data_IF_511473752556
#
_entry.id   IF_511473752556
#
_cell.length_a   1.000
_cell.length_b   1.000
_cell.length_c   1.000
_cell.angle_alpha   90.00
_cell.angle_beta   90.00
_cell.angle_gamma   90.00
#
_symmetry.space_group_name_H-M   'P 1'
#
loop_
_entity.id
_entity.type
_entity.pdbx_description
1 polymer ?
#
# COMPACT_ATOMS: atom_id res chain seq x y z
N UNK A 1 -29.23 -41.99 -26.96
CA UNK A 1 -29.91 -40.75 -26.14
C UNK A 1 -30.08 -40.46 -24.92
N UNK A 2 -29.74 -39.53 -24.28
CA UNK A 2 -29.53 -39.93 -22.64
C UNK A 2 -31.16 -39.58 -22.58
N UNK A 3 -31.14 -40.33 -21.45
CA UNK A 3 -32.37 -41.06 -20.75
C UNK A 3 -33.17 -39.48 -19.64
N UNK A 4 -34.38 -39.49 -20.01
CA UNK A 4 -34.85 -37.88 -19.84
C UNK A 4 -34.59 -37.95 -18.00
N UNK A 5 -34.13 -38.77 -17.37
CA UNK A 5 -34.15 -38.84 -16.02
C UNK A 5 -32.66 -37.67 -15.67
N UNK A 6 -31.68 -38.53 -16.41
CA UNK A 6 -30.07 -37.46 -16.17
C UNK A 6 -30.18 -35.86 -17.00
N UNK A 7 -31.15 -35.92 -17.48
CA UNK A 7 -31.86 -34.06 -17.75
C UNK A 7 -32.52 -33.38 -16.55
N UNK A 8 -32.74 -34.38 -15.71
CA UNK A 8 -33.26 -33.81 -14.68
C UNK A 8 -32.35 -33.46 -13.37
N UNK A 9 -31.99 -34.20 -13.30
CA UNK A 9 -30.82 -34.71 -12.13
C UNK A 9 -29.78 -33.13 -12.27
N UNK A 10 -29.31 -33.08 -13.94
CA UNK A 10 -28.18 -32.31 -14.54
C UNK A 10 -29.08 -30.62 -13.94
N UNK A 11 -30.21 -30.23 -14.55
CA UNK A 11 -30.61 -29.18 -14.38
C UNK A 11 -31.35 -28.95 -13.42
N UNK A 12 -31.36 -29.91 -12.04
CA UNK A 12 -31.92 -29.44 -10.63
C UNK A 12 -30.12 -29.30 -10.18
N UNK A 13 -29.14 -30.23 -10.48
CA UNK A 13 -28.14 -29.93 -9.97
C UNK A 13 -27.25 -28.24 -9.87
N UNK A 14 -27.51 -28.08 -11.27
CA UNK A 14 -26.83 -26.60 -11.84
C UNK A 14 -27.86 -26.04 -11.52
N UNK A 15 -29.24 -25.84 -11.29
CA UNK A 15 -30.24 -24.86 -10.45
C UNK A 15 -29.77 -24.68 -9.19
N UNK A 16 -29.62 -25.78 -8.03
CA UNK A 16 -29.43 -25.46 -6.78
C UNK A 16 -28.11 -25.24 -6.73
N UNK A 17 -26.71 -25.58 -7.75
CA UNK A 17 -25.55 -25.29 -7.66
C UNK A 17 -25.68 -23.03 -8.02
N UNK A 18 -26.65 -22.52 -8.62
CA UNK A 18 -26.85 -21.32 -8.93
C UNK A 18 -27.15 -20.70 -7.98
N UNK A 19 -28.08 -21.18 -7.14
CA UNK A 19 -28.62 -21.07 -5.76
C UNK A 19 -28.13 -20.88 -4.65
N UNK A 20 -27.39 -21.86 -4.72
CA UNK A 20 -25.96 -21.86 -3.13
C UNK A 20 -25.05 -20.50 -3.79
N UNK A 21 -24.64 -20.05 -5.16
CA UNK A 21 -23.43 -19.43 -5.52
C UNK A 21 -24.50 -17.97 -5.23
N UNK A 22 -25.43 -17.61 -5.35
CA UNK A 22 -26.30 -16.46 -5.27
C UNK A 22 -26.17 -16.34 -3.89
N UNK A 23 -26.61 -17.21 -3.04
CA UNK A 23 -26.49 -16.80 -1.45
C UNK A 23 -25.61 -16.75 -0.93
N UNK A 24 -24.32 -17.48 -1.62
CA UNK A 24 -22.86 -17.12 -0.64
C UNK A 24 -22.34 -15.81 -1.26
N UNK A 25 -23.03 -15.29 -2.45
CA UNK A 25 -22.45 -13.86 -2.53
C UNK A 25 -23.31 -12.74 -1.83
N UNK A 26 -24.83 -13.35 -1.72
CA UNK A 26 -25.76 -12.54 -0.78
C UNK A 26 -24.93 -12.20 0.93
N UNK A 27 -24.57 -13.47 1.31
CA UNK A 27 -24.47 -13.13 2.79
C UNK A 27 -22.83 -12.85 2.73
N UNK A 28 -21.84 -12.83 1.94
CA UNK A 28 -20.48 -12.43 1.78
C UNK A 28 -20.44 -11.11 1.89
N UNK A 29 -21.79 -10.64 1.42
CA UNK A 29 -21.49 -8.55 1.08
C UNK A 29 -20.79 -8.33 -0.54
N UNK A 30 -21.39 -7.45 -0.73
CA UNK A 30 -20.32 -6.62 -1.73
C UNK A 30 -18.64 -6.68 -1.24
N UNK A 31 -17.88 -7.21 -1.84
CA UNK A 31 -16.66 -7.09 -1.91
C UNK A 31 -16.22 -5.25 -1.72
N UNK A 32 -16.27 -5.10 -0.13
CA UNK A 32 -15.96 -3.29 0.59
C UNK A 32 -14.50 -3.32 0.74
N UNK A 33 -13.64 -3.54 -0.15
CA UNK A 33 -12.59 -3.23 0.09
C UNK A 33 -12.86 -1.07 0.59
N UNK A 34 -12.75 -0.96 2.01
CA UNK A 34 -12.96 0.63 2.14
C UNK A 34 -12.72 1.50 1.61
N UNK A 35 -11.82 1.46 1.16
CA UNK A 35 -11.37 2.63 0.36
C UNK A 35 -12.76 3.30 -1.03
N UNK A 36 -12.89 2.14 -1.78
CA UNK A 36 -14.52 2.53 -2.61
C UNK A 36 -15.45 3.31 -1.36
N UNK A 37 -15.90 2.97 -0.34
CA UNK A 37 -16.99 3.40 0.50
C UNK A 37 -16.28 4.44 0.84
N UNK A 38 -15.02 5.26 1.15
CA UNK A 38 -14.50 6.07 1.80
C UNK A 38 -14.82 7.43 0.17
N UNK A 39 -14.36 6.91 -0.74
CA UNK A 39 -14.18 7.76 -1.72
C UNK A 39 -15.75 7.95 -1.52
N UNK A 40 -16.85 7.32 -1.68
CA UNK A 40 -18.26 7.42 -2.22
C UNK A 40 -18.75 8.53 -1.24
N UNK A 41 -18.31 8.31 0.28
CA UNK A 41 -18.68 8.80 1.26
C UNK A 41 -17.86 10.40 1.16
N UNK A 42 -16.70 10.82 0.41
CA UNK A 42 -16.18 11.92 -0.11
C UNK A 42 -16.78 12.50 -0.96
N UNK A 43 -17.17 11.58 -2.16
CA UNK A 43 -18.18 12.59 -2.98
C UNK A 43 -19.59 12.66 -2.49
N UNK A 44 -19.92 12.01 -1.36
CA UNK A 44 -21.37 12.67 -0.89
C UNK A 44 -21.60 14.19 -0.17
N UNK A 45 -19.82 13.81 0.42
CA UNK A 45 -19.71 15.16 1.36
C UNK A 45 -19.58 16.78 0.68
N UNK A 46 -18.99 16.33 -0.83
CA UNK A 46 -18.75 17.38 -1.47
C UNK A 46 -19.89 18.08 -1.91
N UNK A 47 -20.81 17.21 -1.79
CA UNK A 47 -22.42 18.02 -2.26
C UNK A 47 -23.15 18.78 -1.52
N UNK A 48 -22.24 19.30 -0.23
CA UNK A 48 -23.03 20.03 0.79
C UNK A 48 -21.91 20.47 1.53
N UNK A 49 -21.50 22.03 0.98
CA UNK A 49 -20.84 23.05 1.71
C UNK A 49 -22.44 23.95 2.43
N UNK A 50 -22.13 23.62 3.65
CA UNK A 50 -22.86 24.96 4.16
C UNK A 50 -22.29 26.11 4.49
N UNK A 51 -22.84 26.97 3.69
CA UNK A 51 -22.42 29.08 3.57
C UNK A 51 -23.53 29.14 4.89
N UNK A 52 -22.41 29.85 5.62
CA UNK A 52 -22.55 30.69 7.43
C UNK A 52 -23.75 32.15 6.78
N UNK A 53 -24.24 32.30 7.57
CA UNK A 53 -25.28 33.66 7.93
C UNK A 53 -26.79 33.57 7.99
N UNK A 54 -27.46 33.33 8.82
CA UNK A 54 -28.59 34.33 8.87
C UNK A 54 -29.87 33.61 10.00
N UNK A 55 -30.60 33.85 10.65
CA UNK A 55 -31.24 33.45 11.79
C UNK A 55 -32.45 32.78 11.71
N UNK A 56 -33.25 31.91 12.60
CA UNK A 56 -34.17 30.76 12.40
C UNK A 56 -35.42 30.94 11.89
N UNK A 57 -36.40 30.59 10.82
CA UNK A 57 -37.38 30.86 10.29
C UNK A 57 -38.01 29.43 9.93
N UNK A 58 -39.44 29.49 10.43
CA UNK A 58 -40.10 28.15 9.62
C UNK A 58 -39.57 26.92 9.18
N UNK A 59 -39.76 25.80 9.01
CA UNK A 59 -39.58 24.47 8.21
C UNK A 59 -40.81 25.09 6.89
N UNK A 60 -40.00 24.60 5.83
CA UNK A 60 -40.14 24.03 4.81
C UNK A 60 -39.72 22.69 3.84
N UNK A 61 -39.87 21.64 4.24
CA UNK A 61 -38.95 20.29 4.12
C UNK A 61 -39.24 20.25 2.14
N UNK A 62 -38.29 20.06 1.22
CA UNK A 62 -38.21 20.29 0.07
C UNK A 62 -38.63 18.73 -0.75
N UNK A 63 -39.33 18.47 -1.59
CA UNK A 63 -39.14 17.07 -2.17
C UNK A 63 -38.56 16.56 -2.19
N UNK A 64 -38.29 14.88 -1.36
CA UNK A 64 -37.46 14.11 -1.71
C UNK A 64 -36.76 13.92 -3.59
N UNK A 65 -35.94 14.67 -3.48
CA UNK A 65 -35.46 14.08 -5.26
C UNK A 65 -35.33 12.79 -5.30
N UNK A 66 -36.49 12.20 -6.11
CA UNK A 66 -36.10 10.49 -6.14
C UNK A 66 -34.96 10.48 -6.54
N UNK A 67 -33.85 9.48 -5.84
CA UNK A 67 -33.10 8.44 -6.27
C UNK A 67 -32.88 8.30 -7.79
N UNK A 68 -31.85 8.63 -8.93
CA UNK A 68 -31.94 8.21 -9.91
C UNK A 68 -31.77 6.84 -9.97
N UNK A 69 -32.65 6.19 -10.82
CA UNK A 69 -32.49 4.44 -10.85
C UNK A 69 -31.11 3.90 -11.32
N UNK A 70 -30.44 3.05 -10.53
CA UNK A 70 -29.59 2.54 -10.85
C UNK A 70 -29.77 2.01 -12.01
N UNK A 71 -28.59 2.61 -12.76
CA UNK A 71 -28.09 2.28 -14.11
C UNK A 71 -27.74 0.44 -14.21
N UNK A 72 -28.22 -0.40 -13.91
CA UNK A 72 -28.33 -1.92 -14.06
C UNK A 72 -27.39 -2.08 -15.66
N UNK A 73 -27.13 -1.10 -16.66
CA UNK A 73 -26.68 -1.11 -17.67
C UNK A 73 -25.22 -1.42 -17.89
N UNK A 74 -24.67 -0.70 -16.51
CA UNK A 74 -23.22 -0.69 -17.11
C UNK A 74 -22.44 -2.03 -16.53
N UNK A 75 -23.27 -3.18 -15.97
CA UNK A 75 -22.53 -4.20 -16.21
C UNK A 75 -22.77 -5.37 -17.76
N UNK A 76 -23.26 -4.81 -18.72
CA UNK A 76 -23.32 -5.57 -19.59
C UNK A 76 -22.71 -4.53 -20.82
N UNK A 77 -21.41 -3.91 -20.18
CA UNK A 77 -20.81 -3.90 -22.10
C UNK A 77 -19.66 -5.18 -22.59
N UNK A 78 -20.23 -5.18 -23.26
CA UNK A 78 -18.95 -6.61 -23.90
C UNK A 78 -18.00 -6.02 -24.01
N UNK A 79 -16.96 -6.65 -23.56
CA UNK A 79 -15.59 -6.36 -23.58
C UNK A 79 -15.35 -5.40 -25.10
N UNK A 80 -15.24 -4.70 -25.02
CA UNK A 80 -15.02 -3.85 -26.00
C UNK A 80 -13.48 -4.18 -26.75
N UNK A 81 -13.63 -4.57 -27.94
CA UNK A 81 -12.46 -4.17 -28.56
C UNK A 81 -11.50 -3.31 -27.95
N UNK A 82 -10.07 -3.35 -27.38
CA UNK A 82 -9.33 -2.12 -26.62
C UNK A 82 -9.30 -1.07 -27.48
N UNK A 83 -9.04 -0.19 -27.36
CA UNK A 83 -9.26 0.99 -28.63
C UNK A 83 -7.53 0.51 -29.50
N UNK A 84 -7.57 1.39 -30.64
CA UNK A 84 -6.57 1.39 -31.29
C UNK A 84 -5.24 1.59 -30.62
N UNK A 85 -4.27 1.51 -29.94
CA UNK A 85 -2.79 2.11 -29.28
C UNK A 85 -2.40 3.33 -30.25
N UNK A 86 -1.72 3.68 -29.29
CA UNK A 86 -1.07 5.19 -29.53
C UNK A 86 0.43 4.84 -30.18
N UNK A 87 0.55 5.26 -31.57
CA UNK A 87 1.69 5.34 -31.82
C UNK A 87 2.71 5.62 -31.63
N UNK A 88 3.66 5.06 -31.71
CA UNK A 88 5.32 5.55 -30.77
C UNK A 88 5.70 7.24 -31.23
N UNK A 89 5.39 7.53 -32.69
CA UNK A 89 5.75 8.72 -33.02
C UNK A 89 4.56 9.42 -32.24
N UNK A 90 2.87 9.15 -32.05
CA UNK A 90 1.85 10.42 -31.76
C UNK A 90 2.45 10.31 -29.93
N UNK A 91 2.99 9.35 -29.40
CA UNK A 91 3.17 9.43 -28.06
C UNK A 91 4.31 10.39 -27.96
N UNK A 92 5.84 10.33 -28.62
CA UNK A 92 6.77 11.35 -28.74
C UNK A 92 6.62 12.20 -29.16
N UNK A 93 5.65 12.60 -30.13
CA UNK A 93 5.15 14.41 -30.44
C UNK A 93 4.59 14.64 -29.18
N UNK A 94 3.90 14.11 -28.67
CA UNK A 94 3.30 14.86 -27.56
C UNK A 94 4.25 15.13 -25.68
N UNK A 95 4.68 13.77 -25.50
CA UNK A 95 5.58 14.09 -24.71
C UNK A 95 7.26 14.95 -24.56
N UNK A 96 7.24 14.91 -25.59
CA UNK A 96 9.10 14.89 -25.84
C UNK A 96 9.40 16.66 -25.78
N UNK A 97 8.18 17.31 -25.94
CA UNK A 97 8.62 18.87 -25.36
C UNK A 97 8.25 19.06 -24.57
N UNK A 98 7.07 18.38 -23.49
CA UNK A 98 7.30 17.98 -21.53
C UNK A 98 8.15 18.11 -21.18
N UNK A 99 8.94 16.82 -21.82
CA UNK A 99 10.21 16.02 -21.05
C UNK A 99 11.15 17.27 -21.36
N UNK A 100 10.97 18.22 -22.29
CA UNK A 100 11.84 19.19 -22.49
C UNK A 100 12.00 20.69 -20.83
N UNK A 101 10.77 20.71 -20.58
CA UNK A 101 10.56 21.11 -19.54
C UNK A 101 12.28 21.70 -18.33
N UNK A 102 12.44 23.03 -18.38
CA UNK A 102 13.67 22.88 -17.26
C UNK A 102 13.47 22.75 -16.01
N UNK A 103 12.32 22.74 -15.10
CA UNK A 103 11.55 22.38 -14.07
C UNK A 103 11.97 21.04 -13.77
N UNK A 104 12.10 19.99 -14.68
CA UNK A 104 12.49 19.12 -14.68
C UNK A 104 13.73 18.63 -14.49
N UNK A 105 14.81 19.15 -14.10
CA UNK A 105 16.34 19.39 -13.58
C UNK A 105 17.44 18.63 -14.98
N UNK A 106 17.83 18.11 -14.76
CA UNK A 106 18.80 17.43 -15.60
C UNK A 106 19.46 16.33 -15.97
N UNK A 107 18.65 15.60 -15.30
CA UNK A 107 17.95 13.73 -15.51
C UNK A 107 16.55 13.61 -15.66
N UNK A 108 16.20 13.24 -17.30
CA UNK A 108 15.01 13.18 -17.10
C UNK A 108 14.57 12.13 -18.20
N UNK A 109 14.14 11.23 -17.46
CA UNK A 109 13.69 9.64 -17.78
C UNK A 109 12.17 9.53 -17.78
N UNK A 110 11.70 8.13 -19.10
CA UNK A 110 10.17 8.41 -19.13
C UNK A 110 10.00 7.21 -20.15
N UNK A 111 8.83 6.44 -19.29
CA UNK A 111 8.71 5.02 -20.54
C UNK A 111 6.96 4.81 -20.20
N UNK A 112 6.46 4.40 -21.02
CA UNK A 112 5.23 4.22 -21.11
C UNK A 112 5.16 3.22 -21.81
N UNK A 113 4.00 2.59 -21.13
CA UNK A 113 3.68 0.45 -22.01
C UNK A 113 2.05 0.48 -22.16
N UNK A 114 1.93 -0.35 -22.76
CA UNK A 114 0.60 -0.69 -22.68
C UNK A 114 0.27 -1.89 -21.46
N UNK A 115 -0.63 -1.62 -20.60
CA UNK A 115 -1.12 -2.72 -19.90
C UNK A 115 -1.56 -4.02 -20.18
N UNK A 116 -1.91 -4.11 -21.29
CA UNK A 116 -2.30 -5.29 -21.80
C UNK A 116 -1.36 -6.34 -22.38
N UNK A 117 -0.39 -5.80 -22.59
CA UNK A 117 0.65 -6.39 -23.71
C UNK A 117 1.67 -6.75 -23.25
N UNK A 118 1.89 -5.74 -22.66
CA UNK A 118 3.24 -5.23 -21.78
C UNK A 118 4.36 -4.79 -22.49
N UNK A 119 3.71 -4.29 -23.85
CA UNK A 119 4.47 -3.46 -24.96
C UNK A 119 5.18 -2.15 -25.03
N UNK A 120 6.54 -1.57 -24.84
CA UNK A 120 6.99 -0.25 -24.62
C UNK A 120 6.84 0.10 -25.65
N UNK A 121 5.53 0.97 -25.44
CA UNK A 121 5.27 2.58 -26.67
C UNK A 121 5.81 3.62 -26.80
N UNK A 122 6.47 4.13 -25.57
CA UNK A 122 7.22 4.84 -25.88
C UNK A 122 8.72 5.11 -25.14
N UNK A 123 9.93 5.59 -25.03
CA UNK A 123 10.56 5.79 -24.22
C UNK A 123 11.62 6.88 -24.18
N UNK A 124 12.47 7.20 -23.16
CA UNK A 124 13.15 8.13 -23.66
C UNK A 124 13.91 8.46 -22.18
N UNK A 125 15.31 7.27 -22.34
CA UNK A 125 15.79 7.66 -21.35
C UNK A 125 15.55 5.80 -20.57
N UNK A 126 14.77 5.39 -21.26
CA UNK A 126 13.77 4.27 -20.34
C UNK A 126 14.33 3.38 -19.42
N UNK A 127 15.44 2.77 -20.34
CA UNK A 127 16.23 1.47 -19.43
C UNK A 127 17.32 2.34 -18.79
N UNK A 128 17.43 3.73 -18.54
CA UNK A 128 18.72 4.45 -17.66
C UNK A 128 18.57 4.26 -16.18
N UNK A 129 19.13 3.57 -15.36
CA UNK A 129 18.86 3.30 -13.66
C UNK A 129 18.75 5.02 -13.33
N UNK A 130 17.81 5.52 -12.53
CA UNK A 130 17.61 6.66 -11.89
C UNK A 130 17.42 6.54 -10.15
N UNK A 131 17.68 7.33 -9.39
CA UNK A 131 16.80 7.46 -8.05
C UNK A 131 15.56 7.41 -8.20
N UNK A 132 14.84 6.36 -7.69
CA UNK A 132 13.22 6.39 -7.89
C UNK A 132 12.26 7.01 -6.52
N UNK A 133 13.29 7.54 -5.80
CA UNK A 133 12.42 7.52 -4.91
C UNK A 133 11.45 6.85 -4.23
N UNK A 134 10.20 7.42 -3.10
CA UNK A 134 9.29 6.37 -3.46
C UNK A 134 8.40 5.92 -4.20
N UNK A 135 9.06 6.10 -5.29
CA UNK A 135 8.33 5.34 -6.40
C UNK A 135 8.56 3.79 -6.18
N UNK A 136 9.86 3.74 -5.76
CA UNK A 136 10.32 2.20 -5.22
C UNK A 136 9.71 1.68 -4.30
N UNK A 137 8.26 2.16 -3.45
CA UNK A 137 7.42 1.14 -3.19
C UNK A 137 6.60 0.35 -3.65
N UNK A 138 6.73 0.54 -5.64
CA UNK A 138 5.72 -0.39 -6.35
C UNK A 138 6.69 -1.55 -6.70
N UNK A 139 7.99 -1.61 -6.44
CA UNK A 139 8.26 -2.94 -6.45
C UNK A 139 8.58 -3.44 -5.22
N UNK A 140 8.56 -3.11 -3.78
CA UNK A 140 8.40 -3.55 -2.73
C UNK A 140 7.62 -4.54 -2.20
N UNK A 141 5.83 -3.55 -2.75
CA UNK A 141 4.47 -4.25 -3.12
C UNK A 141 4.92 -5.37 -3.75
N UNK A 142 5.56 -4.98 -5.18
CA UNK A 142 5.41 -6.86 -5.83
C UNK A 142 5.83 -7.63 -5.63
N UNK A 143 7.18 -7.32 -4.63
CA UNK A 143 8.01 -8.45 -4.08
C UNK A 143 7.05 -9.39 -2.74
N UNK A 144 6.51 -7.90 -1.87
CA UNK A 144 6.02 -8.65 -0.91
C UNK A 144 4.67 -9.47 -1.26
N UNK A 145 3.86 -9.02 -2.18
CA UNK A 145 2.41 -9.93 -2.84
C UNK A 145 3.21 -11.19 -3.48
N UNK A 146 4.03 -11.06 -4.48
CA UNK A 146 3.94 -12.29 -4.84
C UNK A 146 5.12 -13.65 -4.23
N UNK A 147 5.35 -13.02 -2.99
CA UNK A 147 6.19 -14.24 -2.03
C UNK A 147 5.22 -14.46 -1.28
N UNK A 148 4.05 -13.87 -0.48
CA UNK A 148 3.44 -13.81 1.42
C UNK A 148 1.91 -13.97 0.54
N UNK A 149 1.45 -13.04 -0.57
CA UNK A 149 -0.14 -13.13 -1.05
C UNK A 149 -0.82 -12.33 -0.27
N UNK A 150 -1.69 -11.80 -0.57
CA UNK A 150 -2.95 -10.50 -0.72
C UNK A 150 -3.30 -10.72 0.91
N UNK A 151 -3.49 -11.81 1.48
CA UNK A 151 -4.32 -12.10 2.80
C UNK A 151 -3.10 -12.73 4.26
N UNK A 152 -1.73 -12.86 3.74
CA UNK A 152 -1.03 -12.75 4.65
C UNK A 152 -1.08 -11.60 5.78
N UNK A 153 -1.37 -11.99 7.46
CA UNK A 153 -1.27 -10.69 7.76
C UNK A 153 0.36 -11.66 8.87
N UNK A 154 0.60 -10.15 9.59
CA UNK A 154 2.46 -9.80 10.33
C UNK A 154 1.33 -9.90 11.64
N UNK A 155 2.30 -10.86 12.75
CA UNK A 155 1.29 -10.62 13.95
C UNK A 155 2.45 -10.48 14.91
N UNK A 156 1.64 -9.83 16.02
CA UNK A 156 2.03 -9.47 17.44
C UNK A 156 1.66 -10.54 18.61
N UNK A 157 2.53 -11.45 19.58
CA UNK A 157 2.31 -12.75 19.56
C UNK A 157 2.73 -12.63 21.55
N UNK A 158 1.96 -12.97 22.17
CA UNK A 158 2.71 -13.52 23.89
C UNK A 158 3.04 -14.39 24.01
N UNK A 159 4.10 -14.56 24.70
CA UNK A 159 4.33 -16.41 24.91
C UNK A 159 4.97 -16.43 26.19
N UNK A 160 4.28 -17.57 26.90
CA UNK A 160 5.06 -17.56 28.32
C UNK A 160 5.85 -18.45 28.29
N UNK A 161 6.99 -17.77 28.43
CA UNK A 161 8.12 -18.68 28.57
C UNK A 161 8.67 -19.40 30.00
N UNK A 162 8.16 -19.27 31.12
CA UNK A 162 8.09 -19.68 32.40
C UNK A 162 6.38 -20.00 33.10
N UNK A 163 6.30 -19.85 34.55
CA UNK A 163 5.57 -20.18 35.12
C UNK A 163 4.64 -18.41 35.33
N UNK A 164 5.72 -17.64 35.47
CA UNK A 164 6.00 -16.38 36.07
C UNK A 164 6.72 -15.29 34.84
N UNK A 165 6.72 -15.77 33.94
CA UNK A 165 7.61 -14.79 32.54
C UNK A 165 6.67 -15.26 31.09
N UNK A 166 6.63 -13.81 30.19
CA UNK A 166 6.33 -13.60 29.22
C UNK A 166 6.96 -12.80 28.79
N UNK A 167 6.79 -13.05 27.37
CA UNK A 167 7.82 -12.58 25.77
C UNK A 167 6.26 -11.85 25.16
N UNK A 168 6.67 -10.23 24.83
CA UNK A 168 6.06 -9.56 23.51
C UNK A 168 6.85 -9.85 22.73
N UNK A 169 6.30 -10.72 21.66
CA UNK A 169 7.34 -10.82 20.44
C UNK A 169 6.57 -10.19 19.03
N UNK A 170 7.44 -9.16 18.84
CA UNK A 170 6.89 -8.40 17.50
C UNK A 170 6.89 -8.75 15.93
N UNK A 171 6.56 -9.36 15.16
CA UNK A 171 6.17 -10.37 14.20
C UNK A 171 6.88 -8.69 12.86
N UNK A 172 7.01 -7.76 13.08
CA UNK A 172 7.32 -6.69 12.09
C UNK A 172 5.88 -6.00 11.76
N UNK A 173 5.04 -5.84 12.24
CA UNK A 173 3.94 -4.87 12.01
C UNK A 173 3.90 -3.85 12.23
N UNK A 174 4.18 -2.36 11.73
CA UNK A 174 4.56 -1.13 12.21
C UNK A 174 2.86 -0.26 12.48
N UNK A 175 1.93 -1.04 12.04
CA UNK A 175 0.26 -0.66 12.47
C UNK A 175 -0.47 -1.59 13.30
N UNK A 176 0.42 -1.94 14.31
CA UNK A 176 -0.06 -2.11 15.73
C UNK A 176 -1.20 -0.92 16.05
N UNK A 177 -2.48 -1.00 16.44
CA UNK A 177 -3.06 0.07 17.49
C UNK A 177 -3.26 -0.08 18.44
N UNK A 178 -3.02 0.79 19.43
CA UNK A 178 -3.81 0.77 20.51
C UNK A 178 -4.95 -0.22 21.09
N UNK A 179 -5.77 0.11 20.53
CA UNK A 179 -7.19 -0.99 20.17
C UNK A 179 -6.40 -2.32 20.10
N UNK A 180 -5.75 -2.80 19.27
CA UNK A 180 -5.32 -3.89 18.94
C UNK A 180 -4.31 -4.47 20.43
N UNK A 181 -3.35 -3.38 20.82
CA UNK A 181 -2.75 -3.69 22.21
C UNK A 181 -3.79 -3.70 23.38
N UNK A 182 -4.70 -3.38 23.18
CA UNK A 182 -5.74 -3.51 24.46
C UNK A 182 -6.67 -4.75 24.44
N UNK A 183 -6.88 -5.57 23.41
CA UNK A 183 -7.25 -6.90 22.85
C UNK A 183 -6.20 -7.57 23.20
N UNK A 184 -4.91 -7.72 22.91
CA UNK A 184 -3.88 -8.49 23.12
C UNK A 184 -3.62 -8.63 24.69
N UNK A 185 -3.40 -7.36 25.42
CA UNK A 185 -3.60 -7.01 26.58
C UNK A 185 -4.58 -7.67 27.33
N UNK A 186 -5.96 -7.45 27.39
CA UNK A 186 -7.50 -8.42 27.88
C UNK A 186 -7.14 -10.23 27.36
N UNK A 187 -6.56 -10.58 26.42
CA UNK A 187 -6.47 -11.95 26.01
C UNK A 187 -5.55 -12.56 26.96
N UNK A 188 -4.12 -11.96 26.75
CA UNK A 188 -3.12 -12.33 27.80
C UNK A 188 -3.34 -12.57 29.42
N UNK A 189 -4.10 -11.58 29.71
CA UNK A 189 -4.55 -11.29 31.10
C UNK A 189 -5.52 -12.66 31.34
N UNK A 190 -6.84 -12.80 30.44
CA UNK A 190 -7.31 -14.21 30.34
C UNK A 190 -6.50 -15.75 30.60
N UNK A 191 -5.56 -15.80 29.64
CA UNK A 191 -4.80 -16.71 29.85
C UNK A 191 -3.82 -16.82 30.93
N UNK A 192 -3.20 -15.96 31.48
CA UNK A 192 -2.36 -15.96 32.67
C UNK A 192 -3.59 -16.72 34.00
N UNK A 193 -4.47 -15.92 33.91
CA UNK A 193 -5.08 -16.29 35.43
C UNK A 193 -5.81 -17.73 34.95
N UNK A 194 -6.51 -18.37 33.65
CA UNK A 194 -6.84 -19.75 33.62
C UNK A 194 -5.54 -20.91 33.80
N UNK A 195 -4.20 -20.16 33.94
CA UNK A 195 -3.47 -20.78 34.02
C UNK A 195 -2.70 -20.60 35.39
N UNK A 196 -3.45 -20.03 36.49
CA UNK A 196 -3.66 -19.90 38.46
C UNK A 196 -2.59 -18.79 38.08
N UNK A 197 -2.22 -17.93 37.27
CA UNK A 197 -1.10 -16.87 37.83
C UNK A 197 -2.07 -15.52 37.79
N UNK A 198 -1.51 -14.52 38.24
CA UNK A 198 -2.31 -13.19 38.37
C UNK A 198 -0.85 -12.57 38.63
N UNK A 199 0.54 -12.87 38.19
CA UNK A 199 1.81 -12.35 38.53
C UNK A 199 2.76 -12.41 37.11
N UNK A 200 3.63 -11.93 36.61
CA UNK A 200 4.33 -12.12 35.46
C UNK A 200 5.64 -10.71 35.34
N UNK A 201 7.01 -11.57 35.23
CA UNK A 201 7.79 -10.08 34.42
C UNK A 201 7.20 -10.26 33.07
N UNK A 202 8.05 -9.59 32.06
CA UNK A 202 7.35 -9.55 30.68
C UNK A 202 8.92 -9.00 30.06
N UNK A 203 9.50 -9.82 29.23
CA UNK A 203 10.20 -9.58 28.01
C UNK A 203 9.71 -8.57 26.82
N UNK A 204 10.25 -8.27 26.23
CA UNK A 204 9.97 -7.96 24.37
C UNK A 204 11.17 -8.93 23.71
N UNK A 205 10.51 -9.72 22.11
CA UNK A 205 12.05 -9.92 21.38
C UNK A 205 11.40 -9.76 20.43
N UNK A 206 12.83 -8.48 19.68
CA UNK A 206 13.16 -8.14 18.95
C UNK A 206 14.26 -8.49 17.92
N UNK A 207 14.16 -10.08 17.89
CA UNK A 207 15.44 -10.88 16.95
C UNK A 207 14.85 -11.67 16.24
N UNK A 208 14.04 -11.04 15.77
CA UNK A 208 13.01 -11.33 14.66
C UNK A 208 14.48 -10.42 13.09
N UNK A 209 14.45 -9.41 13.50
CA UNK A 209 14.84 -7.98 12.95
C UNK A 209 16.40 -8.54 13.26
N UNK A 210 17.44 -7.68 12.19
CA UNK A 210 18.68 -8.19 12.05
C UNK A 210 19.69 -6.79 11.50
N UNK A 211 21.20 -6.15 11.86
CA UNK A 211 21.53 -5.40 11.24
C UNK A 211 21.29 -3.92 12.42
N UNK A 212 21.41 -3.11 11.73
CA UNK A 212 21.09 -1.77 12.14
C UNK A 212 19.49 -1.30 11.88
N UNK A 213 19.30 -0.81 13.46
CA UNK A 213 17.70 -0.45 13.21
C UNK A 213 17.28 1.28 12.95
N UNK A 214 18.41 2.18 12.57
CA UNK A 214 18.61 3.48 12.08
C UNK A 214 18.67 3.45 10.66
N UNK A 215 17.40 3.85 10.20
CA UNK A 215 17.54 4.24 8.79
C UNK A 215 18.93 5.36 8.41
N UNK A 216 19.88 5.11 7.03
CA UNK A 216 20.53 5.85 6.39
C UNK A 216 20.42 7.19 6.41
N UNK A 217 19.36 7.24 6.63
CA UNK A 217 19.14 9.21 6.26
C UNK A 217 18.90 9.66 7.46
N UNK A 218 19.36 9.35 9.08
CA UNK A 218 19.70 9.60 9.83
C UNK A 218 18.92 9.33 11.07
N UNK A 219 19.28 9.76 12.05
CA UNK A 219 18.35 10.25 13.31
C UNK A 219 16.91 10.80 13.44
N UNK A 220 16.05 11.01 14.39
CA UNK A 220 15.18 11.99 15.27
C UNK A 220 14.49 12.33 13.26
N UNK A 221 14.07 11.20 12.56
CA UNK A 221 13.17 12.10 11.27
C UNK A 221 12.18 11.54 11.08
N UNK A 222 11.10 12.67 11.19
CA UNK A 222 9.50 12.39 10.79
C UNK A 222 9.23 11.36 10.01
N UNK A 223 9.95 11.45 9.13
CA UNK A 223 9.50 10.01 7.96
C UNK A 223 9.45 8.74 8.04
N UNK A 224 10.44 8.41 9.62
CA UNK A 224 10.32 7.00 9.32
C UNK A 224 10.67 6.74 11.26
N UNK A 225 9.99 5.94 11.39
CA UNK A 225 10.74 5.46 13.19
C UNK A 225 12.08 4.52 12.85
N UNK A 226 13.23 4.30 14.18
CA UNK A 226 13.55 2.95 14.12
C UNK A 226 13.05 1.51 13.73
N UNK A 227 13.79 1.28 12.94
CA UNK A 227 13.42 -0.06 12.14
C UNK A 227 12.93 -1.25 13.12
N UNK A 228 11.93 -1.41 13.95
CA UNK A 228 12.20 -2.85 14.55
C UNK A 228 10.86 -3.57 14.42
N UNK A 229 11.44 -4.84 15.01
CA UNK A 229 10.12 -6.09 14.95
C UNK A 229 9.03 -5.73 16.11
N UNK A 230 8.88 -4.95 16.31
CA UNK A 230 7.82 -4.44 17.39
C UNK A 230 7.51 -2.62 17.54
N UNK A 231 6.72 -2.74 17.31
CA UNK A 231 6.16 -0.75 17.59
C UNK A 231 4.57 -0.83 17.61
N UNK A 232 4.15 0.36 18.07
CA UNK A 232 2.83 0.64 18.28
C UNK A 232 2.58 2.20 17.35
N UNK A 233 1.79 2.02 16.45
CA UNK A 233 1.29 3.38 15.78
C UNK A 233 2.28 3.52 14.50
N UNK A 234 3.69 2.90 13.94
CA UNK A 234 4.65 3.31 13.32
C UNK A 234 5.63 4.26 14.20
N UNK A 235 5.31 4.34 15.80
CA UNK A 235 6.02 4.82 16.84
C UNK A 235 5.59 6.26 16.90
N UNK A 236 4.87 6.64 16.23
CA UNK A 236 3.97 8.50 16.42
C UNK A 236 4.22 8.59 17.70
N UNK A 237 4.33 9.82 17.92
CA UNK A 237 4.21 10.70 18.95
C UNK A 237 2.89 11.53 19.02
N UNK A 238 2.48 11.81 18.03
CA UNK A 238 0.75 12.18 17.92
C UNK A 238 -0.08 11.47 17.75
N UNK A 239 -1.35 12.29 17.58
CA UNK A 239 -2.46 11.28 17.04
C UNK A 239 -2.50 11.36 15.25
N UNK A 240 -1.65 11.41 14.54
CA UNK A 240 -1.83 11.26 13.33
C UNK A 240 -1.44 9.94 12.48
N UNK A 241 -1.73 9.86 11.90
CA UNK A 241 -2.05 8.29 10.82
C UNK A 241 -1.69 8.10 9.99
N UNK A 242 -0.57 8.80 9.71
CA UNK A 242 0.38 8.95 8.19
C UNK A 242 1.02 10.39 8.13
N UNK A 243 1.97 10.34 6.99
CA UNK A 243 2.98 11.57 6.68
C UNK A 243 3.87 11.68 7.84
N UNK A 244 4.66 12.72 7.73
CA UNK A 244 5.65 13.13 8.55
C UNK A 244 5.07 13.32 10.35
N UNK A 245 5.59 12.86 11.38
CA UNK A 245 5.26 13.18 12.60
C UNK A 245 6.77 12.97 13.55
N UNK A 246 6.94 13.25 14.26
CA UNK A 246 7.45 13.11 16.16
C UNK A 246 7.42 11.50 16.27
N UNK A 247 8.66 11.12 16.03
CA UNK A 247 8.75 9.61 16.17
C UNK A 247 9.78 9.34 17.52
N UNK A 248 8.70 7.86 18.44
CA UNK A 248 9.63 7.66 18.99
C UNK A 248 11.41 6.96 19.32
N UNK A 249 11.99 7.62 19.52
CA UNK A 249 13.62 6.56 19.56
C UNK A 249 14.00 5.33 20.11
N UNK A 250 12.92 4.52 21.16
CA UNK A 250 12.72 3.43 21.26
C UNK A 250 11.18 2.71 21.20
N UNK A 251 10.82 2.96 19.53
CA UNK A 251 9.57 2.48 20.10
C UNK A 251 9.01 0.63 20.29
N UNK A 252 9.81 0.38 20.45
CA UNK A 252 9.66 -1.54 20.96
C UNK A 252 9.43 -1.07 22.28
N UNK A 253 10.24 -0.58 23.19
CA UNK A 253 10.51 -0.32 24.52
C UNK A 253 9.32 0.85 24.55
N UNK A 254 8.89 1.54 24.15
CA UNK A 254 7.25 2.16 24.47
C UNK A 254 6.57 1.04 24.42
N UNK A 255 6.07 0.51 23.01
CA UNK A 255 5.10 -0.65 23.17
C UNK A 255 4.81 -1.62 24.33
N UNK A 256 5.80 -2.21 24.55
CA UNK A 256 6.46 -2.98 25.98
C UNK A 256 5.89 -2.34 26.79
N UNK A 257 5.50 -0.91 27.27
CA UNK A 257 5.92 -0.37 28.60
C UNK A 257 3.85 -0.23 28.51
N UNK A 258 3.26 0.53 27.29
CA UNK A 258 2.29 0.63 27.32
C UNK A 258 1.50 -0.61 27.77
N UNK A 259 2.08 -1.98 26.88
CA UNK A 259 1.53 -3.33 27.33
C UNK A 259 1.41 -3.56 28.56
N UNK A 260 2.53 -3.46 29.25
CA UNK A 260 2.67 -3.60 30.91
C UNK A 260 1.69 -2.71 31.46
N UNK A 261 1.55 -1.33 30.97
CA UNK A 261 0.42 -0.75 31.30
C UNK A 261 -1.41 -1.04 31.62
N UNK A 262 -1.41 -2.30 30.10
CA UNK A 262 -2.36 -2.56 30.35
C UNK A 262 -2.28 -3.99 31.02
N UNK A 263 -1.80 -4.84 31.06
CA UNK A 263 -1.79 -5.93 31.93
C UNK A 263 -1.82 -5.73 33.37
N UNK A 264 -1.09 -4.66 33.90
CA UNK A 264 -1.67 -4.04 35.50
C UNK A 264 -3.12 -3.41 35.50
N UNK A 265 -3.77 -2.75 34.53
CA UNK A 265 -4.94 -2.52 34.78
C UNK A 265 -6.01 -3.67 34.68
N UNK A 266 -5.71 -4.91 34.21
CA UNK A 266 -6.18 -6.25 34.37
C UNK A 266 -6.12 -7.23 35.29
N UNK A 267 -5.43 -6.64 36.73
CA UNK A 267 -4.88 -7.59 37.70
C UNK A 267 -3.84 -7.62 37.47
N UNK A 268 -2.83 -8.41 36.70
CA UNK A 268 -1.85 -8.80 36.38
C UNK A 268 -1.13 -7.83 37.09
N UNK A 269 0.05 -8.42 38.19
CA UNK A 269 1.43 -8.06 38.68
C UNK A 269 2.42 -7.71 37.40
N UNK A 270 3.00 -6.80 36.50
CA UNK A 270 4.16 -6.89 36.10
C UNK A 270 5.31 -6.75 36.74
N UNK A 271 6.09 -7.66 37.01
CA UNK A 271 7.54 -7.42 37.76
C UNK A 271 8.76 -6.92 37.16
N UNK A 272 9.05 -5.85 37.96
CA UNK A 272 9.78 -4.95 37.14
C UNK A 272 9.63 -3.99 35.59
N UNK A 273 10.38 -3.62 35.20
CA UNK A 273 10.76 -3.13 34.00
C UNK A 273 10.67 -3.87 32.91
N UNK A 274 9.95 -3.45 31.56
CA UNK A 274 9.85 -4.58 30.40
C UNK A 274 11.60 -4.06 30.10
N UNK A 275 12.00 -5.81 29.78
CA UNK A 275 13.54 -5.50 28.96
C UNK A 275 13.17 -6.35 28.34
N UNK A 276 14.38 -6.11 26.81
CA UNK A 276 15.08 -6.80 25.63
C UNK A 276 14.84 -8.30 26.46
N UNK A 277 14.02 -9.09 25.44
CA UNK A 277 14.59 -10.70 26.16
C UNK A 277 13.67 -11.37 24.60
N UNK A 278 15.27 -12.07 24.27
CA UNK A 278 15.11 -12.98 23.15
C UNK A 278 13.72 -14.45 23.71
N UNK A 279 12.53 -14.62 22.51
CA UNK A 279 11.91 -15.71 23.36
C UNK A 279 12.35 -16.90 23.21
N UNK A 280 12.39 -17.54 24.00
CA UNK A 280 12.60 -19.06 23.94
C UNK A 280 12.28 -19.84 22.92
N UNK A 281 12.51 -20.77 22.17
CA UNK A 281 12.13 -21.32 21.32
C UNK A 281 10.37 -22.26 21.36
N UNK A 282 10.21 -22.56 23.02
CA UNK A 282 9.67 -23.35 23.40
C UNK A 282 8.20 -22.70 24.14
N UNK A 283 8.37 -21.74 23.97
CA UNK A 283 6.91 -20.52 24.60
C UNK A 283 5.76 -20.49 24.41
N UNK A 284 5.01 -21.21 24.96
CA UNK A 284 3.58 -21.51 25.15
C UNK A 284 2.78 -20.24 24.57
N UNK A 285 2.34 -20.02 23.15
CA UNK A 285 1.21 -18.58 22.91
C UNK A 285 0.32 -18.41 24.10
N UNK A 286 0.24 -17.59 24.34
CA UNK A 286 -0.94 -16.66 25.16
C UNK A 286 -2.11 -16.02 24.55
N UNK A 287 -1.54 -15.16 23.34
CA UNK A 287 -2.50 -14.04 23.04
C UNK A 287 -1.70 -13.83 21.62
N UNK A 288 -2.24 -13.41 20.46
CA UNK A 288 -1.92 -12.86 19.20
C UNK A 288 -3.04 -11.53 18.25
N UNK A 289 -1.93 -10.56 18.02
CA UNK A 289 -3.18 -9.90 17.30
C UNK A 289 -2.30 -9.74 15.88
N UNK A 290 -3.27 -9.91 14.69
CA UNK A 290 -2.73 -10.15 13.61
C UNK A 290 -3.08 -8.69 13.10
N UNK A 291 -2.37 -8.29 11.94
CA UNK A 291 -2.11 -6.97 10.98
C UNK A 291 -3.59 -6.80 10.50
N UNK A 292 -3.93 -6.11 9.52
CA UNK A 292 -4.95 -6.33 8.61
C UNK A 292 -4.03 -6.86 7.48
N UNK A 293 -4.83 -7.52 6.37
CA UNK A 293 -4.18 -8.23 5.38
C UNK A 293 -3.00 -7.70 4.59
N UNK A 294 -1.98 -8.05 4.03
CA UNK A 294 -1.12 -7.58 3.09
C UNK A 294 -1.49 -6.73 2.29
N UNK A 295 -2.49 -6.84 1.36
CA UNK A 295 -3.41 -5.98 0.50
C UNK A 295 -3.65 -4.88 1.19
N UNK A 296 -4.47 -4.87 2.42
CA UNK A 296 -4.37 -3.04 3.03
C UNK A 296 -3.24 -2.35 3.02
N UNK A 297 -2.33 -2.86 3.58
CA UNK A 297 -0.82 -2.77 4.08
C UNK A 297 -0.33 -1.88 2.73
N UNK A 298 -0.27 -2.93 1.71
CA UNK A 298 0.25 -2.11 0.50
C UNK A 298 -0.99 -1.41 -0.10
N UNK A 299 -2.14 -1.17 0.01
CA UNK A 299 -2.99 0.09 -0.26
C UNK A 299 -2.84 1.24 0.55
N UNK A 300 -2.56 1.50 2.10
CA UNK A 300 -2.82 2.42 3.11
C UNK A 300 -0.82 2.66 2.36
N UNK A 301 0.23 1.61 2.49
CA UNK A 301 1.66 2.06 1.87
C UNK A 301 1.74 3.29 0.36
N UNK A 302 0.80 2.67 -0.50
CA UNK A 302 1.12 3.64 -1.73
C UNK A 302 0.25 4.77 -1.38
N UNK A 303 -0.82 4.83 -0.51
CA UNK A 303 -1.66 6.03 -0.77
C UNK A 303 -1.38 7.05 -0.39
N UNK A 304 -0.67 6.73 1.03
CA UNK A 304 0.15 7.52 1.94
C UNK A 304 1.34 7.71 1.85
N UNK A 305 2.17 6.90 1.13
CA UNK A 305 3.70 6.95 0.91
C UNK A 305 4.68 6.26 2.21
N UNK A 306 4.24 5.43 2.85
CA UNK A 306 4.13 5.01 4.12
C UNK A 306 5.54 4.72 4.43
N UNK A 307 6.42 5.06 5.37
CA UNK A 307 7.64 4.15 4.99
C UNK A 307 8.18 3.65 5.69
N UNK A 308 7.21 2.96 6.84
CA UNK A 308 7.70 2.46 7.93
C UNK A 308 7.14 0.86 7.53
N UNK A 309 6.07 1.32 7.18
CA UNK A 309 5.00 -0.41 6.42
C UNK A 309 6.09 -0.55 4.96
N UNK A 310 6.76 0.10 4.38
CA UNK A 310 7.75 0.26 3.60
C UNK A 310 8.89 -0.71 4.02
N UNK A 311 9.14 -0.19 4.86
CA UNK A 311 10.49 -1.25 5.42
C UNK A 311 10.16 -3.09 6.13
N UNK A 312 9.14 -2.42 6.45
CA UNK A 312 8.33 -3.92 7.68
C UNK A 312 7.92 -4.63 5.90
N UNK A 313 7.73 -4.51 4.93
CA UNK A 313 7.11 -5.47 3.86
C UNK A 313 8.11 -6.05 3.04
N UNK A 314 9.31 -5.10 2.68
CA UNK A 314 10.94 -5.36 2.65
C UNK A 314 11.31 -6.86 3.48
N UNK A 315 11.72 -6.51 4.53
CA UNK A 315 11.55 -7.41 5.95
C UNK A 315 11.07 -8.48 5.78
N UNK A 316 9.86 -8.71 5.46
CA UNK A 316 8.67 -9.65 5.44
C UNK A 316 8.75 -10.46 4.04
N UNK A 317 9.58 -9.94 3.12
CA UNK A 317 9.80 -10.74 2.11
C UNK A 317 11.38 -11.40 2.07
N UNK A 318 11.72 -10.66 3.26
CA UNK A 318 13.20 -11.27 3.26
C UNK A 318 13.03 -12.75 4.59
N UNK A 319 12.01 -12.40 5.24
CA UNK A 319 11.83 -13.62 6.09
C UNK A 319 10.94 -14.71 5.36
N UNK A 320 10.49 -14.66 5.09
CA UNK A 320 9.83 -15.60 3.52
C UNK A 320 10.65 -15.76 2.98
N UNK A 321 11.46 -15.40 2.42
CA UNK A 321 12.65 -15.87 1.78
C UNK A 321 13.95 -16.89 2.16
N UNK A 322 13.56 -16.70 3.87
CA UNK A 322 14.39 -17.31 4.93
C UNK A 322 16.15 -16.56 4.75
N UNK A 323 15.86 -15.14 4.70
CA UNK A 323 16.86 -14.40 4.73
C UNK A 323 16.63 -13.98 5.79
N UNK A 324 17.98 -13.15 6.17
CA UNK A 324 18.11 -12.09 7.40
C UNK A 324 17.49 -10.87 7.17
N UNK A 325 16.31 -10.64 7.97
CA UNK A 325 15.40 -9.33 8.27
C UNK A 325 16.15 -8.58 8.48
N UNK A 326 16.85 -7.70 7.69
CA UNK A 326 18.12 -6.71 7.32
C UNK A 326 17.82 -6.22 6.24
N UNK A 327 18.77 -4.76 6.44
CA UNK A 327 18.16 -4.00 4.76
C UNK A 327 19.25 -4.75 3.70
N UNK A 328 20.44 -5.20 4.15
CA UNK A 328 20.94 -6.09 2.79
C UNK A 328 19.99 -7.12 2.59
N UNK A 329 19.58 -8.21 3.08
CA UNK A 329 18.40 -9.42 3.37
C UNK A 329 16.99 -8.98 2.61
N UNK A 330 16.89 -7.69 3.06
CA UNK A 330 15.64 -7.42 2.29
C UNK A 330 15.66 -6.85 1.08
N UNK A 331 16.66 -6.04 0.18
CA UNK A 331 17.22 -6.01 -0.19
C UNK A 331 17.61 -7.22 -1.79
N UNK A 332 18.38 -8.36 -0.93
CA UNK A 332 18.21 -9.48 -1.71
C UNK A 332 16.96 -10.22 -2.10
N UNK A 333 16.11 -10.48 -1.14
CA UNK A 333 14.78 -11.17 -0.93
C UNK A 333 14.02 -10.47 -2.24
N UNK A 334 13.91 -8.80 -2.20
CA UNK A 334 13.38 -7.88 -3.29
C UNK A 334 13.37 -8.02 -4.32
N UNK A 335 15.00 -8.11 -4.55
CA UNK A 335 15.76 -8.68 -6.25
C UNK A 335 15.25 -9.58 -6.45
N UNK A 336 15.50 -10.81 -5.67
CA UNK A 336 15.51 -12.06 -6.24
C UNK A 336 13.70 -12.48 -6.35
N UNK A 337 12.77 -11.55 -5.89
CA UNK A 337 11.16 -11.77 -5.83
C UNK A 337 10.82 -11.32 -7.13
N UNK A 338 11.26 -10.11 -7.89
CA UNK A 338 11.11 -9.27 -8.63
C UNK A 338 11.35 -10.29 -10.37
N UNK A 339 13.10 -11.10 -9.83
CA UNK A 339 13.42 -11.74 -11.01
C UNK A 339 12.78 -12.77 -10.96
N UNK A 340 12.05 -13.01 -10.32
CA UNK A 340 10.85 -14.25 -10.64
C UNK A 340 9.82 -13.96 -11.34
N UNK A 341 9.19 -12.50 -11.04
CA UNK A 341 8.15 -12.01 -11.70
C UNK A 341 8.47 -11.61 -13.35
N UNK A 342 9.57 -11.80 -13.37
CA UNK A 342 10.60 -11.16 -14.60
C UNK A 342 10.38 -10.31 -15.32
N UNK A 343 10.80 -9.03 -14.50
CA UNK A 343 11.41 -8.22 -14.11
C UNK A 343 12.62 -8.23 -14.84
N UNK A 344 13.16 -7.23 -15.89
CA UNK A 344 15.07 -7.19 -16.18
C UNK A 344 15.46 -6.37 -14.81
N UNK A 345 16.67 -6.99 -14.42
CA UNK A 345 17.09 -6.50 -13.35
C UNK A 345 18.23 -5.56 -13.57
N UNK A 346 18.65 -5.40 -14.69
CA UNK A 346 19.93 -4.69 -15.24
C UNK A 346 19.64 -3.33 -14.70
N UNK A 347 21.11 -3.08 -13.65
CA UNK A 347 21.37 -1.80 -13.58
C UNK A 347 20.32 -1.28 -12.16
N UNK A 348 19.29 -2.51 -11.69
CA UNK A 348 18.58 -1.70 -10.61
C UNK A 348 19.02 -2.30 -9.30
N UNK A 349 18.77 -1.51 -8.45
CA UNK A 349 19.34 -1.17 -6.68
C UNK A 349 18.11 -1.32 -6.27
N UNK A 350 18.10 -1.95 -5.06
CA UNK A 350 16.81 -1.98 -4.14
C UNK A 350 17.46 -1.86 -2.25
N UNK A 351 18.22 -0.85 -2.23
CA UNK A 351 18.86 -0.44 -1.03
C UNK A 351 18.11 -0.31 0.24
N UNK A 352 16.80 -0.09 0.09
CA UNK A 352 15.84 0.09 1.31
C UNK A 352 14.20 -0.32 0.53
N UNK A 353 13.59 -0.21 1.44
CA UNK A 353 12.05 -0.71 0.78
C UNK A 353 11.44 0.30 0.48
N UNK A 354 11.65 1.45 0.99
CA UNK A 354 10.77 3.23 0.97
C UNK A 354 11.32 4.10 -0.03
N UNK A 355 12.52 4.07 -0.46
CA UNK A 355 12.73 4.45 -1.64
C UNK A 355 13.36 6.01 -0.83
N UNK A 356 13.94 6.40 0.88
CA UNK A 356 14.84 7.36 1.33
C UNK A 356 16.23 6.97 0.74
N UNK A 357 16.63 6.09 0.69
CA UNK A 357 17.66 5.91 0.16
C UNK A 357 18.37 6.03 -0.89
N UNK A 358 19.43 7.28 -1.33
CA UNK A 358 19.74 7.61 -2.60
C UNK A 358 20.37 6.86 -3.28
N UNK A 359 21.15 5.72 -3.03
CA UNK A 359 21.65 4.84 -3.80
C UNK A 359 20.79 3.78 -4.02
N UNK A 360 19.43 3.72 -4.41
CA UNK A 360 18.15 3.05 -4.88
C UNK A 360 18.87 3.80 -6.93
N UNK A 361 18.46 2.72 -7.45
CA UNK A 361 18.16 2.62 -8.33
C UNK A 361 17.05 1.96 -9.12
N UNK A 362 16.37 2.27 -10.13
CA UNK A 362 15.74 1.55 -11.18
C UNK A 362 15.65 3.19 -12.17
N UNK A 363 14.71 1.74 -13.13
CA UNK A 363 14.67 2.82 -14.78
C UNK A 363 13.07 3.05 -15.00
N UNK A 364 12.70 3.53 -15.34
CA UNK A 364 11.67 4.09 -15.89
C UNK A 364 11.01 2.77 -16.44
N UNK A 365 11.66 2.32 -17.21
CA UNK A 365 10.72 1.29 -17.99
C UNK A 365 10.74 -0.25 -16.95
N UNK A 366 11.50 -0.19 -15.69
CA UNK A 366 11.50 -1.29 -14.72
C UNK A 366 9.84 -0.95 -14.10
N UNK A 367 9.83 0.25 -13.49
CA UNK A 367 8.39 0.70 -12.83
C UNK A 367 7.33 0.81 -13.85
N UNK A 368 6.87 1.03 -14.91
CA UNK A 368 5.82 0.92 -15.43
C UNK A 368 5.49 -0.55 -15.92
N UNK A 369 7.05 -1.57 -16.26
CA UNK A 369 6.60 -3.02 -16.29
C UNK A 369 5.58 -3.37 -15.02
N UNK A 370 6.43 -3.22 -13.93
CA UNK A 370 5.76 -3.39 -12.49
C UNK A 370 4.04 -3.21 -12.39
N UNK A 371 3.72 -1.90 -13.07
CA UNK A 371 2.37 -1.78 -12.73
C UNK A 371 1.54 -2.20 -14.20
N UNK A 372 2.48 -3.20 -15.35
CA UNK A 372 1.68 -3.75 -16.27
C UNK A 372 1.35 -5.14 -15.57
N UNK A 373 2.39 -5.62 -15.27
CA UNK A 373 2.46 -7.02 -14.15
C UNK A 373 1.10 -6.71 -13.63
N UNK A 374 1.07 -5.80 -11.94
CA UNK A 374 0.45 -5.40 -11.29
C UNK A 374 -1.18 -5.24 -12.05
N UNK A 375 -1.29 -5.23 -13.41
CA UNK A 375 -2.56 -5.00 -14.20
C UNK A 375 -3.18 -6.35 -15.25
N UNK A 376 -2.04 -7.26 -14.64
CA UNK A 376 -2.36 -8.57 -15.82
C UNK A 376 -2.80 -9.80 -15.47
N UNK A 377 -4.22 -10.13 -16.17
CA UNK A 377 -4.84 -11.12 -15.18
C UNK A 377 -3.91 -12.29 -14.78
N UNK A 378 -2.83 -12.52 -14.91
CA UNK A 378 -1.73 -13.46 -14.52
C UNK A 378 -1.20 -13.47 -13.30
N UNK A 379 -1.50 -12.08 -12.94
CA UNK A 379 -0.90 -12.11 -11.57
C UNK A 379 -1.94 -10.85 -10.58
N UNK A 380 -3.04 -11.61 -10.59
CA UNK A 380 -3.88 -10.93 -9.64
C UNK A 380 -4.08 -10.76 -8.17
N UNK A 381 -2.92 -11.30 -7.80
CA UNK A 381 -2.50 -11.28 -6.35
C UNK A 381 -1.61 -9.77 -6.18
N UNK A 382 -1.54 -9.01 -7.46
CA UNK A 382 0.01 -7.91 -7.42
C UNK A 382 -1.76 -6.43 -7.29
N UNK A 383 -2.80 -6.86 -7.46
CA UNK A 383 -3.62 -5.80 -7.75
C UNK A 383 -3.76 -4.99 -6.96
N UNK A 384 -3.25 -5.38 -5.75
CA UNK A 384 -3.86 -4.15 -4.18
C UNK A 384 -2.71 -3.09 -4.79
N UNK A 385 -1.42 -3.18 -5.50
CA UNK A 385 -0.64 -2.18 -6.15
C UNK A 385 -1.69 -1.11 -6.83
N UNK A 386 -2.78 -1.64 -7.78
CA UNK A 386 -3.12 -0.76 -8.44
C UNK A 386 -4.24 0.11 -7.34
N UNK A 387 -4.95 -0.50 -6.78
CA UNK A 387 -6.02 -0.03 -5.80
C UNK A 387 -5.25 0.73 -5.21
N UNK A 388 -4.07 0.29 -4.29
CA UNK A 388 -3.18 2.02 -3.96
C UNK A 388 -2.74 2.56 -3.92
N UNK A 389 -2.76 3.03 -5.33
CA UNK A 389 -2.28 4.34 -6.04
C UNK A 389 -3.30 5.49 -5.61
N UNK A 390 -2.84 6.57 -5.35
CA UNK A 390 -3.66 7.59 -5.39
C UNK A 390 -3.89 8.11 -6.54
N UNK A 391 -5.22 8.64 -6.01
CA UNK A 391 -6.02 8.68 -7.27
C UNK A 391 -6.04 10.44 -7.68
N UNK A 392 -5.48 10.98 -9.04
CA UNK A 392 -5.03 12.66 -9.20
C UNK A 392 -6.79 13.39 -8.42
N UNK A 393 -6.36 14.23 -8.14
CA UNK A 393 -7.35 15.34 -7.63
C UNK A 393 -7.85 14.59 -6.69
N UNK A 394 -8.27 13.76 -5.71
CA UNK A 394 -8.93 12.91 -5.02
C UNK A 394 -8.46 12.34 -3.82
N UNK A 395 -7.40 11.44 -3.92
CA UNK A 395 -7.00 11.20 -2.76
C UNK A 395 -5.44 10.32 -3.00
N UNK A 396 -5.11 10.38 -1.18
CA UNK A 396 -3.76 10.22 -1.20
C UNK A 396 -2.68 11.70 -1.30
N UNK A 397 -1.21 11.22 -1.91
CA UNK A 397 -0.13 12.16 -2.11
C UNK A 397 -0.50 13.21 -3.18
N UNK A 398 -1.88 12.60 -4.11
CA UNK A 398 -2.12 13.35 -5.57
C UNK A 398 -3.66 14.03 -4.95
N UNK A 399 -4.09 14.26 -3.69
CA UNK A 399 -5.46 15.07 -3.19
C UNK A 399 -5.45 16.05 -3.92
N UNK A 400 -4.39 17.09 -4.06
CA UNK A 400 -4.77 18.78 -4.17
C UNK A 400 -3.67 18.56 -5.55
N UNK A 401 -3.24 17.74 -6.16
CA UNK A 401 -2.79 17.76 -7.13
C UNK A 401 -4.20 17.51 -8.84
N UNK A 402 -3.41 18.13 -9.83
CA UNK A 402 -4.41 18.19 -10.90
C UNK A 402 -5.72 18.58 -10.93
N UNK A 403 -5.82 19.76 -9.89
CA UNK A 403 -6.94 20.66 -9.62
C UNK A 403 -6.55 21.75 -10.15
N UNK A 404 -7.38 22.08 -11.13
CA UNK A 404 -7.03 23.80 -11.72
C UNK A 404 -6.63 23.79 -12.86
N UNK A 405 -6.87 24.27 -14.19
CA UNK A 405 -6.57 24.33 -15.37
C UNK A 405 -7.40 22.96 -16.37
N UNK A 406 -7.27 22.86 -17.79
CA UNK A 406 -8.02 21.66 -18.02
C UNK A 406 -7.43 20.57 -17.60
N UNK A 407 -7.82 19.81 -16.73
CA UNK A 407 -7.63 18.68 -15.90
C UNK A 407 -7.92 17.71 -16.84
N UNK A 408 -7.33 17.32 -17.88
CA UNK A 408 -7.71 15.81 -18.46
C UNK A 408 -6.90 14.67 -17.96
N UNK A 409 -6.31 14.89 -16.39
CA UNK A 409 -5.83 13.64 -16.07
C UNK A 409 -6.97 13.25 -14.67
N UNK A 410 -7.30 14.32 -13.90
CA UNK A 410 -8.02 14.41 -12.61
C UNK A 410 -9.14 13.14 -12.66
N UNK A 411 -8.96 11.95 -11.68
CA UNK A 411 -9.67 10.98 -11.92
C UNK A 411 -9.29 10.08 -13.09
N UNK A 412 -8.39 9.93 -13.82
CA UNK A 412 -8.27 9.03 -14.61
C UNK A 412 -6.76 9.02 -14.65
N UNK A 413 -5.82 9.53 -13.61
CA UNK A 413 -4.65 9.16 -13.33
C UNK A 413 -5.02 8.28 -12.05
N UNK A 414 -4.52 7.69 -12.00
CA UNK A 414 -3.76 6.66 -10.46
C UNK A 414 -2.25 6.38 -10.45
N UNK A 415 -1.30 7.38 -9.13
CA UNK A 415 -0.07 6.90 -9.20
C UNK A 415 0.82 7.23 -8.22
N UNK A 416 1.24 6.85 -8.02
CA UNK A 416 2.47 6.77 -6.73
C UNK A 416 3.71 7.97 -7.29
N UNK A 417 3.49 8.81 -6.17
CA UNK A 417 4.31 9.72 -6.22
C UNK A 417 5.88 9.62 -5.96
N UNK A 418 7.21 10.15 -6.26
CA UNK A 418 8.07 10.39 -5.25
C UNK A 418 8.99 11.57 -5.19
N UNK A 419 9.62 11.83 -4.02
CA UNK A 419 9.77 12.94 -3.68
C UNK A 419 10.89 12.94 -2.96
N UNK A 420 12.89 13.70 -2.86
CA UNK A 420 13.77 13.84 -2.53
C UNK A 420 14.01 15.11 -2.77
N UNK A 421 15.30 15.77 -1.92
CA UNK A 421 15.78 17.16 -2.44
C UNK A 421 16.48 16.62 -3.68
N UNK A 422 15.96 17.42 -4.63
CA UNK A 422 16.26 17.20 -6.30
C UNK A 422 16.32 16.01 -7.11
N UNK A 423 15.16 15.29 -6.51
CA UNK A 423 14.40 13.90 -7.27
C UNK A 423 13.19 14.29 -7.04
N UNK A 424 12.51 14.13 -8.49
CA UNK A 424 10.98 14.15 -8.56
C UNK A 424 10.59 12.63 -9.28
N UNK A 425 9.52 11.94 -9.08
CA UNK A 425 8.76 11.01 -9.81
C UNK A 425 7.70 10.93 -9.84
N UNK A 426 7.18 10.10 -10.88
CA UNK A 426 5.61 9.67 -10.91
C UNK A 426 5.49 8.44 -11.71
N UNK A 427 5.13 7.70 -10.87
CA UNK A 427 4.54 6.27 -11.89
C UNK A 427 3.12 6.04 -11.28
N UNK A 428 2.91 5.43 -12.73
CA UNK A 428 0.78 5.08 -12.48
C UNK A 428 0.44 5.00 -13.64
N UNK A 429 -0.81 4.39 -13.90
CA UNK A 429 -1.73 4.10 -14.46
C UNK A 429 -2.63 5.54 -15.26
N UNK A 430 -3.01 5.34 -16.44
CA UNK A 430 -4.01 6.20 -16.76
C UNK A 430 -4.42 5.38 -18.19
N UNK A 431 -5.85 5.35 -18.21
CA UNK A 431 -6.96 5.05 -19.33
C UNK A 431 -6.94 6.37 -20.63
N UNK A 432 -6.47 5.74 -21.74
CA UNK A 432 -6.07 6.83 -22.33
C UNK A 432 -7.59 7.28 -22.96
N UNK A 433 -7.42 8.17 -23.86
CA UNK A 433 -8.93 8.58 -24.50
C UNK A 433 -10.13 7.86 -25.39
N UNK A 434 -9.34 6.52 -25.79
CA UNK A 434 -9.73 5.35 -26.49
C UNK A 434 -10.07 4.01 -25.60
N UNK A 435 -9.80 3.98 -24.74
CA UNK A 435 -10.21 3.19 -23.17
C UNK A 435 -9.50 2.52 -22.85
N UNK A 436 -7.87 2.38 -23.52
CA UNK A 436 -6.43 1.29 -23.35
C UNK A 436 -6.32 2.07 -21.69
N UNK A 437 -5.74 0.68 -21.23
CA UNK A 437 -4.78 1.49 -19.88
C UNK A 437 -3.52 1.53 -19.89
N UNK A 438 -2.77 2.12 -19.89
CA UNK A 438 -1.25 2.49 -20.04
C UNK A 438 -0.84 2.81 -18.89
N UNK A 439 0.30 1.88 -18.82
CA UNK A 439 1.28 2.42 -17.55
C UNK A 439 2.20 3.24 -18.14
N UNK A 440 3.09 4.16 -17.05
CA UNK A 440 3.90 5.14 -17.57
C UNK A 440 4.58 5.16 -15.99
N UNK A 441 6.33 5.47 -16.33
CA UNK A 441 6.69 5.88 -14.78
C UNK A 441 7.97 7.28 -15.66
N UNK A 442 7.54 8.26 -14.92
CA UNK A 442 8.61 9.90 -15.27
C UNK A 442 9.54 9.81 -14.07
N UNK A 443 10.69 9.85 -14.03
CA UNK A 443 11.70 9.97 -13.04
C UNK A 443 12.70 11.12 -13.81
N UNK A 444 13.07 12.12 -12.20
CA UNK A 444 13.90 13.36 -12.93
C UNK A 444 14.87 13.41 -11.53
N UNK A 445 15.93 14.09 -11.87
CA UNK A 445 17.07 14.21 -11.29
C UNK A 445 17.34 15.67 -11.56
N UNK A 446 18.02 16.59 -10.47
CA UNK A 446 18.72 17.82 -10.80
C UNK A 446 17.95 18.96 -10.46
N UNK A 447 16.50 18.58 -10.39
CA UNK A 447 14.98 19.59 -9.57
C UNK A 447 15.62 20.73 -8.94
N UNK A 448 15.39 22.18 -8.89
CA UNK A 448 15.56 22.87 -8.17
C UNK A 448 14.24 23.37 -7.68
N UNK A 449 13.23 23.09 -7.89
CA UNK A 449 11.89 23.65 -7.58
C UNK A 449 10.93 21.99 -6.93
N UNK A 450 10.77 21.35 -5.84
CA UNK A 450 9.93 20.57 -6.08
C UNK A 450 8.83 20.33 -6.60
N UNK A 451 7.89 21.63 -6.15
CA UNK A 451 6.68 21.79 -6.57
C UNK A 451 6.72 22.38 -7.93
N UNK A 452 7.60 22.96 -9.19
CA UNK A 452 7.41 23.38 -10.07
C UNK A 452 8.12 22.02 -11.02
N UNK A 453 8.77 21.11 -10.60
CA UNK A 453 9.13 19.57 -11.00
C UNK A 453 7.66 18.41 -11.00
N UNK A 454 7.06 18.75 -9.85
CA UNK A 454 5.67 18.00 -9.72
C UNK A 454 4.73 19.03 -10.40
N UNK A 455 4.51 19.41 -10.74
CA UNK A 455 3.34 20.59 -12.20
C UNK A 455 4.03 19.76 -13.47
N UNK A 456 5.20 19.92 -13.90
CA UNK A 456 5.72 19.49 -14.89
C UNK A 456 5.73 17.82 -15.10
N UNK A 457 5.82 17.23 -13.67
CA UNK A 457 5.13 15.95 -14.06
C UNK A 457 4.13 15.57 -14.13
N UNK A 458 2.77 16.37 -13.31
CA UNK A 458 1.64 16.48 -13.67
C UNK A 458 1.18 16.47 -15.58
N UNK A 459 1.90 17.58 -15.95
CA UNK A 459 1.27 17.50 -17.34
C UNK A 459 1.97 16.92 -18.09
N UNK A 460 2.75 16.22 -18.01
CA UNK A 460 3.30 14.25 -18.88
C UNK A 460 2.00 13.51 -18.38
N UNK A 461 2.07 13.36 -17.26
CA UNK A 461 0.83 12.28 -17.13
C UNK A 461 -0.32 12.83 -17.65
N UNK A 462 -0.79 13.91 -17.84
CA UNK A 462 -2.48 14.11 -18.44
C UNK A 462 -2.22 14.28 -19.51
N UNK A 463 -0.91 14.47 -20.16
CA UNK A 463 -1.14 14.19 -21.81
C UNK A 463 -1.02 12.92 -22.14
N UNK A 464 -0.41 11.80 -21.68
CA UNK A 464 -1.00 10.61 -22.04
C UNK A 464 -2.75 10.33 -21.57
N UNK A 465 -3.80 11.11 -20.88
CA UNK A 465 -4.99 10.70 -20.63
C UNK A 465 -5.78 11.52 -22.28
N UNK A 466 -4.87 12.19 -22.75
CA UNK A 466 -5.60 12.69 -24.30
C UNK A 466 -4.97 12.06 -25.42
N UNK A 467 -4.27 11.23 -24.84
CA UNK A 467 -3.82 10.08 -25.87
C UNK A 467 -5.08 9.24 -26.65
N UNK A 468 -4.97 9.54 -27.75
CA UNK A 468 -6.24 8.45 -28.88
C UNK A 468 -5.42 8.81 -30.18
N UNK A 469 -5.76 7.13 -31.25
CA UNK A 469 -5.54 7.39 -32.27
C UNK A 469 -6.19 8.56 -33.26
#
# INVERSE_FOLDING_TARGET
MPDARTWQVVAGSAAVGLTVSFAAVAVAGPWESGQRTAERAAAASRGHQPDSRSAPGSRRRPPAEAAAPIAAKVLTAPAADPGTLPTQQALAARLAPLLRDPALGTLRTGAVIDAATGKLLYGSGAATPSVPASTIKIATAAAALSVLGPDHRISTTVLATGPHSTVLVGGGDPTLTAAALRTLADDTARALTARGTTATSLGYDLSLYSGPVQHPIGRNNENIAPVTSLMLNEGRLDTSDHGPADRSTDPAADTATAFAKLLRARGIKVTGTPARTPAAASGTQLAKAASVPLSSLVERMLTNSDNDIAEALARQTAIAAHLPASFSGAQQAVTAALGRLGLPLAGAKFTDGSGLNRADALSAEQLARLLALAASPRHPQLRPILTGLPVAGFSGTLSDRFRGGPASGAGLIRAKTGTLTGVNAITGTVVAADGRLLTFAFLTQGTTSATAAQSALDRLASALAACGC
#
